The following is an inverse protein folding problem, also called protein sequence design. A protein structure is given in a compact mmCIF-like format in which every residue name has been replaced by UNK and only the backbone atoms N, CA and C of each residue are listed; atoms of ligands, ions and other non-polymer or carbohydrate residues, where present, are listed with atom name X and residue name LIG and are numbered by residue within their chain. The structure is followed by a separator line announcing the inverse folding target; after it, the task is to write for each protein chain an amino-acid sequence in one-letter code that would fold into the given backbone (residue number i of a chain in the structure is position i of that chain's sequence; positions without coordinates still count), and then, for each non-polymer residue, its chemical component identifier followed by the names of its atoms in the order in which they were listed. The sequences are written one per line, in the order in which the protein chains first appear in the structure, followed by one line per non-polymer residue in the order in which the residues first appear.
data_IF_754367459724
#
_entry.id   IF_754367459724
#
_cell.length_a   1.000
_cell.length_b   1.000
_cell.length_c   1.000
_cell.angle_alpha   90.00
_cell.angle_beta   90.00
_cell.angle_gamma   90.00
#
_symmetry.space_group_name_H-M   'P 1'
#
loop_
_entity.id
_entity.type
_entity.pdbx_description
1 polymer ?
#
# COMPACT_ATOMS: atom_id res chain seq x y z
N UNK A 1 37.76 27.68 31.13
CA UNK A 1 37.03 27.98 30.20
C UNK A 1 36.95 26.59 29.73
N UNK A 2 36.19 25.83 30.02
CA UNK A 2 35.45 24.14 29.36
C UNK A 2 34.88 24.33 28.22
N UNK A 3 35.26 23.92 27.50
CA UNK A 3 34.25 23.80 26.33
C UNK A 3 33.75 22.60 26.77
N UNK A 4 32.31 22.68 26.87
CA UNK A 4 31.30 21.30 26.78
C UNK A 4 30.62 21.07 25.69
N UNK A 5 31.24 20.54 24.84
CA UNK A 5 31.13 20.02 24.20
C UNK A 5 29.87 18.88 24.64
N UNK A 6 28.79 19.44 24.56
CA UNK A 6 27.62 18.25 24.53
C UNK A 6 27.23 17.95 23.67
N UNK A 7 27.66 16.53 22.93
CA UNK A 7 26.76 15.80 22.40
C UNK A 7 24.98 15.80 22.16
N UNK A 8 24.19 16.95 21.51
CA UNK A 8 22.99 17.36 21.40
C UNK A 8 22.71 16.02 21.24
N UNK A 9 21.98 15.50 21.55
CA UNK A 9 21.41 14.11 21.00
C UNK A 9 19.70 14.45 21.05
N UNK A 10 19.55 14.73 19.21
CA UNK A 10 17.81 15.04 19.67
C UNK A 10 16.67 14.23 19.60
N UNK A 11 15.60 14.90 20.19
CA UNK A 11 15.18 13.81 20.82
C UNK A 11 13.62 13.91 20.00
N UNK A 12 13.69 13.38 19.49
CA UNK A 12 12.75 13.60 17.95
C UNK A 12 11.21 12.57 18.48
N UNK A 13 9.92 13.23 18.17
CA UNK A 13 9.14 12.85 18.27
C UNK A 13 8.03 13.29 17.14
N UNK A 14 6.98 12.10 16.99
CA UNK A 14 6.26 12.33 15.64
C UNK A 14 4.70 12.62 16.01
N UNK A 15 3.82 13.90 15.54
CA UNK A 15 2.63 13.79 16.04
C UNK A 15 1.89 14.15 14.21
N UNK A 16 0.67 14.69 14.61
CA UNK A 16 -0.12 15.06 13.47
C UNK A 16 0.31 16.52 13.36
N UNK A 17 0.82 17.33 11.97
CA UNK A 17 0.15 18.67 11.94
C UNK A 17 -0.64 19.32 12.46
N UNK A 18 -0.54 20.19 12.99
CA UNK A 18 -1.82 21.14 13.62
C UNK A 18 -2.08 22.58 12.83
N UNK A 19 -2.99 23.16 13.54
CA UNK A 19 -2.81 24.39 12.77
C UNK A 19 -2.18 25.37 12.87
N UNK A 20 -1.32 25.61 14.41
CA UNK A 20 -0.35 25.86 14.32
C UNK A 20 1.03 25.91 13.79
N UNK A 21 0.98 24.73 12.98
CA UNK A 21 2.43 24.53 12.47
C UNK A 21 2.45 25.28 10.67
N UNK A 22 1.20 26.42 10.56
CA UNK A 22 1.02 26.37 9.31
C UNK A 22 2.07 27.41 8.49
N UNK A 23 2.54 28.33 9.25
CA UNK A 23 3.73 29.60 9.03
C UNK A 23 5.20 28.75 8.97
N UNK A 24 5.18 28.01 9.78
CA UNK A 24 6.59 27.37 9.42
C UNK A 24 6.57 26.13 8.04
N UNK A 25 5.55 25.47 8.05
CA UNK A 25 5.10 24.40 7.12
C UNK A 25 5.52 24.96 5.81
N UNK A 26 4.70 26.31 5.99
CA UNK A 26 4.81 27.66 4.54
C UNK A 26 6.31 27.57 3.92
N UNK A 27 6.93 28.08 5.20
CA UNK A 27 8.12 28.33 4.98
C UNK A 27 9.26 27.09 4.67
N UNK A 28 9.20 26.42 5.38
CA UNK A 28 10.03 25.30 5.27
C UNK A 28 9.93 24.75 3.60
N UNK A 29 8.54 24.64 3.15
CA UNK A 29 8.57 24.49 1.77
C UNK A 29 9.00 25.10 1.18
N UNK A 30 8.88 26.23 1.25
CA UNK A 30 9.40 27.45 0.09
C UNK A 30 11.00 27.67 0.39
N UNK A 31 11.76 27.03 1.46
CA UNK A 31 13.23 26.85 1.20
C UNK A 31 13.74 25.29 0.57
N UNK A 32 12.82 24.38 0.87
CA UNK A 32 13.42 23.35 0.36
C UNK A 32 12.89 22.43 -0.88
N UNK A 33 11.36 23.26 -1.52
CA UNK A 33 11.25 22.88 -2.70
C UNK A 33 11.19 23.80 -3.56
N UNK A 34 11.80 23.52 -4.86
CA UNK A 34 11.74 23.85 -6.05
C UNK A 34 10.12 24.32 -6.74
N UNK A 35 9.34 24.07 -5.90
CA UNK A 35 7.73 23.78 -6.98
C UNK A 35 7.48 25.19 -5.49
N UNK A 36 6.46 25.85 -6.00
CA UNK A 36 5.41 26.35 -5.10
C UNK A 36 4.24 25.95 -5.20
N UNK A 37 3.44 26.22 -3.84
CA UNK A 37 2.06 25.16 -3.64
C UNK A 37 1.32 26.75 -2.88
N UNK A 38 -0.27 26.27 -3.45
CA UNK A 38 -1.26 27.28 -3.08
C UNK A 38 -1.63 27.41 -1.59
N UNK A 39 -1.93 28.84 -0.98
CA UNK A 39 -2.42 28.52 0.44
C UNK A 39 -3.22 27.54 0.66
N UNK A 40 -3.78 27.50 -0.42
CA UNK A 40 -5.27 26.27 0.04
C UNK A 40 -4.90 24.94 0.27
N UNK A 41 -3.39 24.36 -0.41
CA UNK A 41 -3.28 23.08 -0.20
C UNK A 41 -2.54 22.81 1.53
N UNK A 42 -2.19 24.12 1.69
CA UNK A 42 -1.61 24.31 3.29
C UNK A 42 -2.55 24.32 4.28
N UNK A 43 -3.57 24.81 4.29
CA UNK A 43 -4.64 25.02 4.77
C UNK A 43 -5.77 23.43 4.77
N UNK A 44 -5.32 22.97 3.96
CA UNK A 44 -5.74 21.65 3.84
C UNK A 44 -4.80 20.60 4.59
N UNK A 45 -3.69 20.95 4.73
CA UNK A 45 -3.05 20.26 5.40
C UNK A 45 -3.06 19.98 6.90
N UNK A 46 -3.24 21.32 7.30
CA UNK A 46 -3.32 21.99 8.97
C UNK A 46 -4.90 21.41 9.34
N UNK A 47 -5.73 21.60 8.82
CA UNK A 47 -6.84 21.24 8.81
C UNK A 47 -7.23 19.48 8.70
N UNK A 48 -6.60 18.89 8.48
CA UNK A 48 -6.65 17.12 7.84
C UNK A 48 -7.89 17.46 7.28
N UNK A 49 -7.96 18.13 5.94
CA UNK A 49 -8.94 18.31 4.87
C UNK A 49 -8.16 17.01 3.60
N UNK A 50 -8.73 15.84 3.49
CA UNK A 50 -8.27 14.85 2.70
C UNK A 50 -6.20 14.97 2.27
N UNK A 51 -6.24 15.63 3.28
CA UNK A 51 -4.97 15.44 3.71
C UNK A 51 -4.64 14.73 4.84
N UNK A 52 -3.84 13.17 4.85
CA UNK A 52 -3.40 12.71 6.37
C UNK A 52 -1.98 13.42 6.42
N UNK A 53 -1.22 13.78 7.55
CA UNK A 53 -0.23 14.20 7.73
C UNK A 53 0.93 14.17 9.22
N UNK A 54 1.72 13.70 8.93
CA UNK A 54 2.73 13.57 10.00
C UNK A 54 3.74 14.85 10.67
N UNK A 55 4.07 15.36 11.70
CA UNK A 55 5.49 16.44 11.78
C UNK A 55 6.35 15.22 12.62
N UNK A 56 7.70 15.80 12.17
CA UNK A 56 8.81 15.58 12.88
C UNK A 56 9.35 17.00 13.97
N UNK A 57 9.40 16.57 14.74
CA UNK A 57 10.20 17.80 16.26
C UNK A 57 10.86 17.40 17.09
N UNK A 58 11.80 18.31 17.22
CA UNK A 58 12.89 17.83 18.67
C UNK A 58 12.33 18.49 19.62
N UNK A 59 12.14 17.67 20.73
CA UNK A 59 11.35 17.56 21.87
C UNK A 59 12.95 18.23 22.89
N UNK A 60 14.21 18.49 22.90
CA UNK A 60 15.50 18.66 23.18
C UNK A 60 15.51 20.15 22.63
N UNK A 61 15.07 20.80 21.57
CA UNK A 61 15.36 21.88 21.26
C UNK A 61 15.24 23.49 22.57
N UNK A 62 15.91 23.85 23.06
CA UNK A 62 15.73 25.13 23.79
C UNK A 62 14.69 26.15 23.30
N UNK A 63 14.79 27.21 24.64
CA UNK A 63 13.63 28.30 24.33
C UNK A 63 12.69 28.37 23.48
N UNK A 64 11.79 27.01 23.65
CA UNK A 64 10.21 26.95 23.57
C UNK A 64 10.27 26.38 22.23
N UNK A 65 11.18 25.98 21.43
CA UNK A 65 10.83 25.39 19.92
C UNK A 65 10.86 23.92 19.96
N UNK A 66 10.32 23.50 21.14
CA UNK A 66 10.54 21.92 21.41
C UNK A 66 9.14 21.25 20.29
N UNK A 67 8.18 21.98 20.01
CA UNK A 67 7.14 21.90 18.74
C UNK A 67 7.05 22.49 17.52
N UNK A 68 8.40 22.85 17.44
CA UNK A 68 8.53 23.23 15.77
C UNK A 68 9.07 22.35 15.16
N UNK A 69 8.51 22.47 13.98
CA UNK A 69 8.63 21.42 12.74
C UNK A 69 9.82 21.48 12.75
N UNK A 70 10.52 20.08 12.01
CA UNK A 70 11.98 19.82 11.76
C UNK A 70 12.01 18.86 10.30
N UNK A 71 10.93 18.17 10.04
CA UNK A 71 10.52 17.85 9.18
C UNK A 71 8.78 17.01 9.14
N UNK A 72 8.16 16.71 8.16
CA UNK A 72 7.05 16.70 7.79
C UNK A 72 6.97 15.61 6.50
N UNK A 73 5.63 15.09 6.60
CA UNK A 73 5.29 14.02 5.44
C UNK A 73 3.65 14.39 5.33
N UNK A 74 3.18 15.16 3.89
CA UNK A 74 1.58 14.94 4.01
C UNK A 74 1.68 13.88 2.90
N UNK A 75 0.31 13.14 2.70
CA UNK A 75 0.15 12.49 1.92
C UNK A 75 -1.44 12.34 1.76
N UNK A 76 -1.83 11.77 0.38
CA UNK A 76 -3.52 11.83 0.40
C UNK A 76 -4.38 10.34 -0.06
N UNK A 77 -5.50 9.85 0.48
CA UNK A 77 -6.04 8.53 -0.27
C UNK A 77 -6.78 8.99 -1.26
N UNK A 78 -6.28 8.87 -2.73
CA UNK A 78 -7.18 8.81 -4.18
C UNK A 78 -7.68 7.12 -4.49
N UNK A 79 -8.83 7.33 -5.04
CA UNK A 79 -9.66 6.04 -5.99
C UNK A 79 -8.35 5.64 -6.89
N UNK A 80 -8.17 4.52 -6.95
CA UNK A 80 -7.34 4.12 -8.00
C UNK A 80 -7.49 4.26 -9.57
N UNK A 81 -8.35 4.23 -9.85
CA UNK A 81 -9.57 4.42 -11.03
C UNK A 81 -8.63 6.14 -11.36
N UNK A 82 -9.02 6.91 -10.25
CA UNK A 82 -8.84 7.99 -10.58
C UNK A 82 -7.33 8.56 -10.34
N UNK A 83 -6.67 7.90 -9.96
CA UNK A 83 -5.13 8.42 -9.77
C UNK A 83 -4.54 8.33 -11.21
N UNK A 84 -5.10 8.18 -12.66
CA UNK A 84 -4.12 7.93 -14.03
C UNK A 84 -3.19 6.90 -13.89
N UNK A 85 -2.89 6.44 -12.85
CA UNK A 85 -2.35 4.98 -12.72
C UNK A 85 -2.78 3.69 -12.27
N UNK A 86 -3.59 3.78 -12.93
CA UNK A 86 -4.69 2.41 -13.12
C UNK A 86 -3.62 1.30 -13.37
N UNK A 87 -2.22 0.83 -14.57
CA UNK A 87 -1.73 0.63 -14.83
C UNK A 87 -0.46 0.24 -14.00
N UNK A 88 -0.29 1.00 -12.99
CA UNK A 88 0.26 0.43 -11.62
C UNK A 88 -0.10 -0.84 -10.71
N UNK A 89 -1.40 -1.22 -10.80
CA UNK A 89 -2.17 -2.29 -9.81
C UNK A 89 -2.44 -3.08 -10.82
N UNK A 90 -2.66 -4.32 -10.88
CA UNK A 90 -3.01 -5.34 -11.42
C UNK A 90 -4.79 -5.29 -10.80
N UNK A 91 -5.31 -4.88 -11.80
CA UNK A 91 -6.81 -3.95 -11.59
C UNK A 91 -7.67 -5.87 -11.18
N UNK A 92 -8.35 -6.08 -10.24
CA UNK A 92 -9.28 -6.37 -9.90
C UNK A 92 -10.94 -6.46 -10.08
N UNK A 93 -11.14 -7.19 -10.78
CA UNK A 93 -13.13 -6.65 -10.72
C UNK A 93 -13.33 -6.86 -9.82
N UNK A 94 -13.43 -7.73 -8.82
CA UNK A 94 -13.80 -7.98 -7.42
C UNK A 94 -13.84 -6.77 -6.68
N UNK A 95 -13.51 -5.70 -6.66
CA UNK A 95 -12.51 -4.86 -5.79
C UNK A 95 -12.45 -3.21 -6.62
N UNK A 96 -13.79 -2.82 -7.02
CA UNK A 96 -13.71 -1.46 -7.61
C UNK A 96 -13.12 -0.24 -6.36
N UNK A 97 -13.37 -0.80 -5.90
CA UNK A 97 -13.24 0.38 -4.45
C UNK A 97 -11.69 0.61 -3.82
N UNK A 98 -10.85 0.11 -4.71
CA UNK A 98 -9.60 0.20 -4.58
C UNK A 98 -8.76 1.71 -3.95
N UNK A 99 -7.78 1.61 -3.37
CA UNK A 99 -7.36 3.24 -3.39
C UNK A 99 -5.56 2.82 -3.06
N UNK A 100 -5.28 4.13 -3.31
CA UNK A 100 -3.89 4.67 -3.59
C UNK A 100 -3.70 5.74 -2.32
N UNK A 101 -2.16 5.46 -1.43
CA UNK A 101 -1.70 6.51 -0.55
C UNK A 101 -0.95 7.48 -1.59
N UNK A 102 -1.18 8.59 -2.28
CA UNK A 102 0.11 9.52 -2.60
C UNK A 102 0.33 10.49 -1.85
N UNK A 103 2.25 10.20 -1.52
CA UNK A 103 2.68 11.12 -0.77
C UNK A 103 3.04 12.54 -1.57
N UNK A 104 2.65 13.37 -0.78
CA UNK A 104 2.22 15.04 -1.64
C UNK A 104 3.66 15.68 -1.55
N UNK A 105 4.34 15.78 0.05
CA UNK A 105 5.59 16.21 0.26
C UNK A 105 6.23 15.38 1.33
N UNK A 106 7.55 15.46 1.03
CA UNK A 106 7.91 15.05 2.47
C UNK A 106 9.49 15.72 2.18
N UNK A 107 9.61 16.57 3.30
CA UNK A 107 10.92 17.23 3.85
C UNK A 107 11.43 16.91 4.97
N UNK A 108 12.64 17.36 4.90
CA UNK A 108 13.42 17.33 6.69
C UNK A 108 14.37 18.78 6.51
N UNK A 109 14.33 19.66 7.47
CA UNK A 109 15.46 20.82 8.02
C UNK A 109 17.02 20.10 7.22
N UNK A 110 17.85 21.36 7.22
CA UNK A 110 19.29 20.85 6.32
C UNK A 110 19.81 19.99 8.18
N UNK A 111 19.87 21.05 8.62
CA UNK A 111 20.63 20.53 10.01
C UNK A 111 19.89 19.19 10.79
N UNK A 112 18.77 18.56 10.42
CA UNK A 112 18.31 17.22 10.58
C UNK A 112 18.23 16.29 9.66
N UNK A 113 18.90 16.35 8.51
CA UNK A 113 19.05 15.41 7.77
C UNK A 113 20.01 14.29 8.25
N UNK A 114 19.74 13.14 7.15
CA UNK A 114 20.66 11.79 8.01
C UNK A 114 20.54 11.44 9.02
N UNK A 115 19.81 12.23 9.59
CA UNK A 115 19.33 11.43 11.13
C UNK A 115 18.22 10.08 11.06
N UNK A 116 17.84 9.84 9.88
CA UNK A 116 16.60 8.84 9.96
C UNK A 116 15.41 9.51 9.84
N UNK A 117 15.31 10.67 9.67
CA UNK A 117 13.73 11.30 9.96
C UNK A 117 12.72 10.86 8.57
N UNK A 118 13.18 11.34 7.91
CA UNK A 118 12.33 11.01 6.13
C UNK A 118 11.95 9.34 6.66
N UNK A 119 13.07 8.64 6.81
CA UNK A 119 12.29 6.83 6.86
C UNK A 119 11.39 7.03 7.69
N UNK A 120 11.51 7.60 8.86
CA UNK A 120 10.63 7.07 10.08
C UNK A 120 9.30 8.17 9.66
N UNK A 121 9.04 9.02 8.84
CA UNK A 121 8.33 9.91 8.37
C UNK A 121 7.53 8.81 7.41
N UNK A 122 8.12 8.12 6.31
CA UNK A 122 7.43 7.38 5.24
C UNK A 122 6.97 6.03 6.05
N UNK A 123 7.78 5.47 7.28
CA UNK A 123 6.96 4.25 7.95
C UNK A 123 5.89 4.46 8.78
N UNK A 124 5.46 5.97 9.03
CA UNK A 124 4.47 6.17 9.37
C UNK A 124 3.02 6.59 7.99
N UNK A 125 3.55 6.68 6.95
CA UNK A 125 2.67 6.44 6.03
C UNK A 125 2.28 5.29 5.37
N UNK A 126 3.12 4.07 5.12
CA UNK A 126 3.30 2.73 5.28
C UNK A 126 2.07 1.84 6.05
N UNK A 127 2.46 2.55 7.34
CA UNK A 127 1.85 1.96 8.59
C UNK A 127 0.37 2.44 8.42
N UNK A 128 0.37 3.78 8.40
CA UNK A 128 -1.57 4.21 7.89
C UNK A 128 -1.95 3.53 6.45
N UNK A 129 -1.48 3.32 5.13
CA UNK A 129 -1.58 3.28 4.26
C UNK A 129 -1.87 1.19 4.36
N UNK A 130 -1.11 0.99 5.24
CA UNK A 130 -1.74 -0.56 5.37
C UNK A 130 -2.85 -0.74 6.56
N UNK A 131 -2.83 0.21 7.29
CA UNK A 131 -4.42 -0.10 8.01
C UNK A 131 -5.56 0.54 7.03
N UNK A 132 -5.41 0.68 6.16
CA UNK A 132 -6.49 0.69 5.19
C UNK A 132 -6.88 -0.54 4.21
N UNK A 133 -8.46 -1.00 4.91
CA UNK A 133 -8.38 -2.26 4.07
C UNK A 133 -8.17 -2.13 2.79
N UNK A 134 -9.03 -0.80 2.12
CA UNK A 134 -8.75 -0.58 0.53
C UNK A 134 -7.88 -0.49 0.04
N UNK A 135 -6.40 0.02 1.15
CA UNK A 135 -5.32 0.62 0.10
C UNK A 135 -4.74 -0.44 -0.04
N UNK A 136 -3.83 -0.21 -1.63
CA UNK A 136 -3.36 -1.10 -2.63
C UNK A 136 -1.55 -0.91 -2.41
N UNK A 137 -1.75 0.30 -2.20
CA UNK A 137 0.09 0.88 -2.29
C UNK A 137 0.17 2.27 -1.79
N UNK A 138 0.88 2.70 -1.47
CA UNK A 138 2.16 4.25 -1.49
C UNK A 138 2.78 4.44 -3.00
N UNK A 139 2.38 5.71 -3.54
CA UNK A 139 3.37 5.93 -4.84
C UNK A 139 3.36 7.30 -4.22
N UNK A 140 4.76 7.50 -4.84
CA UNK A 140 5.16 9.24 -5.44
C UNK A 140 5.55 9.61 -6.69
N UNK A 141 6.05 10.76 -6.97
CA UNK A 141 6.57 11.16 -7.78
C UNK A 141 8.10 11.44 -7.14
N UNK A 142 9.36 11.81 -7.66
CA UNK A 142 10.46 12.47 -7.65
C UNK A 142 11.15 13.10 -8.97
N UNK A 143 11.69 14.51 -8.39
CA UNK A 143 12.31 15.06 -9.75
C UNK A 143 13.86 14.21 -10.04
N UNK A 144 13.97 14.56 -11.23
CA UNK A 144 14.83 12.81 -11.31
C UNK A 144 16.22 13.30 -11.13
N UNK A 145 16.67 14.66 -10.79
CA UNK A 145 18.21 14.77 -10.34
C UNK A 145 18.03 15.05 -8.62
N UNK A 146 17.13 14.37 -8.00
CA UNK A 146 17.39 14.23 -6.64
C UNK A 146 17.42 12.77 -6.37
N UNK A 147 19.07 12.73 -6.44
CA UNK A 147 19.70 11.48 -5.69
C UNK A 147 19.65 11.05 -4.21
N UNK A 148 19.88 12.16 -3.94
CA UNK A 148 19.49 11.32 -2.00
C UNK A 148 17.61 11.04 -1.86
N UNK A 149 16.73 11.59 -2.44
CA UNK A 149 15.26 11.26 -2.14
C UNK A 149 14.99 9.77 -2.83
N UNK A 150 15.87 9.53 -3.70
CA UNK A 150 15.61 8.47 -4.98
C UNK A 150 16.25 7.21 -4.41
N UNK A 151 17.88 7.40 -3.91
CA UNK A 151 18.26 6.45 -2.99
C UNK A 151 17.20 6.11 -1.67
N UNK A 152 16.57 7.05 -0.80
CA UNK A 152 16.08 6.60 -0.24
C UNK A 152 14.97 5.68 -0.18
N UNK A 153 14.26 6.08 -1.22
CA UNK A 153 12.91 5.63 -1.66
C UNK A 153 13.38 3.98 -1.97
N UNK A 154 14.44 3.80 -2.78
CA UNK A 154 14.74 2.31 -3.23
C UNK A 154 15.34 1.50 -1.74
N UNK A 155 16.04 2.26 -1.16
CA UNK A 155 16.41 1.90 0.56
C UNK A 155 15.22 0.94 1.50
N UNK A 156 14.10 1.97 1.16
CA UNK A 156 12.67 1.78 1.74
C UNK A 156 11.98 0.73 1.19
N UNK A 157 12.47 -0.09 -0.08
CA UNK A 157 11.93 -1.08 -0.91
C UNK A 157 10.50 -0.69 -1.85
N UNK A 158 10.94 1.37 -2.04
CA UNK A 158 9.87 1.42 -3.05
C UNK A 158 10.48 0.73 -4.82
N UNK A 159 9.33 0.29 -5.42
CA UNK A 159 9.71 0.32 -6.80
C UNK A 159 10.05 1.63 -7.52
N UNK A 160 10.72 1.68 -8.73
CA UNK A 160 10.85 2.66 -9.36
C UNK A 160 9.93 2.24 -10.69
N UNK A 161 9.19 2.35 -11.25
CA UNK A 161 8.23 1.80 -12.38
C UNK A 161 8.85 2.55 -13.20
N UNK A 162 8.80 4.09 -14.07
CA UNK A 162 8.75 4.71 -14.77
C UNK A 162 9.44 5.96 -14.67
N UNK A 163 9.92 6.37 -15.64
CA UNK A 163 10.71 7.84 -15.75
C UNK A 163 9.05 8.32 -16.56
N UNK A 164 8.71 9.83 -16.39
CA UNK A 164 7.62 10.36 -17.04
C UNK A 164 8.40 11.71 -17.47
N UNK A 165 8.91 11.84 -18.47
CA UNK A 165 9.61 13.23 -19.53
C UNK A 165 8.48 14.63 -19.04
N UNK A 166 9.22 15.54 -18.49
CA UNK A 166 8.97 17.03 -18.55
C UNK A 166 8.14 17.24 -17.42
N UNK A 167 7.88 16.30 -16.90
CA UNK A 167 7.07 16.21 -15.63
C UNK A 167 6.59 17.25 -15.00
N UNK A 168 7.90 18.02 -14.69
CA UNK A 168 8.13 19.23 -13.53
C UNK A 168 8.23 20.68 -14.07
N UNK A 169 7.88 21.17 -14.15
CA UNK A 169 8.52 22.93 -14.85
C UNK A 169 8.54 24.00 -14.00
N UNK A 170 10.10 24.18 -13.60
CA UNK A 170 10.34 24.72 -12.68
C UNK A 170 11.65 25.94 -13.48
N UNK A 171 11.02 27.44 -12.83
CA UNK A 171 11.96 28.77 -13.77
C UNK A 171 11.54 28.59 -15.27
N UNK A 172 10.92 27.74 -15.87
CA UNK A 172 10.90 27.58 -17.06
C UNK A 172 11.25 26.53 -17.82
N UNK A 173 11.63 25.78 -17.24
CA UNK A 173 12.45 24.22 -17.52
C UNK A 173 11.92 23.30 -17.34
N UNK A 174 11.61 22.58 -18.03
CA UNK A 174 11.12 20.81 -17.91
C UNK A 174 11.75 20.18 -17.54
N UNK A 175 11.69 19.64 -16.22
CA UNK A 175 12.50 18.16 -15.54
C UNK A 175 11.97 16.85 -15.55
N UNK A 176 12.20 15.59 -15.63
CA UNK A 176 11.67 14.28 -15.52
C UNK A 176 11.84 13.84 -14.22
N UNK A 177 10.77 12.99 -13.88
CA UNK A 177 10.21 12.29 -12.90
C UNK A 177 10.01 10.91 -12.67
N UNK A 178 10.43 10.31 -11.57
CA UNK A 178 10.38 9.12 -11.55
C UNK A 178 9.16 8.52 -10.39
N UNK A 179 8.37 7.86 -11.17
CA UNK A 179 7.29 7.79 -10.03
C UNK A 179 7.81 6.29 -9.64
N UNK A 180 7.48 6.10 -8.37
CA UNK A 180 8.18 5.16 -7.20
C UNK A 180 6.63 4.83 -6.16
N UNK A 181 6.43 3.17 -6.10
CA UNK A 181 5.49 2.29 -5.71
C UNK A 181 5.99 1.56 -4.76
N UNK A 182 5.25 1.37 -3.35
CA UNK A 182 5.38 0.54 -2.39
C UNK A 182 3.59 -0.22 -2.16
N UNK A 183 3.74 -1.59 -2.72
CA UNK A 183 2.61 -2.23 -2.18
C UNK A 183 2.55 -2.49 -1.02
N UNK A 184 0.78 -2.49 -0.67
CA UNK A 184 0.52 -2.61 0.51
C UNK A 184 -0.29 -3.68 0.47
N UNK A 185 -1.02 -4.22 1.59
CA UNK A 185 -2.41 -5.30 1.52
C UNK A 185 -2.74 -6.07 0.43
N UNK A 186 -1.58 -6.78 0.06
CA UNK A 186 -1.67 -7.61 -1.04
C UNK A 186 -1.63 -6.94 -2.81
N UNK A 187 -1.75 -5.90 -2.86
CA UNK A 187 -1.48 -4.86 -4.00
C UNK A 187 -0.01 -5.87 -4.65
N UNK A 188 -0.16 -5.44 -6.06
CA UNK A 188 0.29 -6.01 -7.13
C UNK A 188 0.92 -5.10 -7.93
N UNK A 189 2.03 -4.97 -8.41
CA UNK A 189 2.28 -4.35 -10.08
C UNK A 189 1.75 -5.12 -10.70
N UNK A 190 1.22 -4.75 -12.14
CA UNK A 190 0.39 -6.19 -13.14
C UNK A 190 1.90 -6.32 -13.92
N UNK A 191 2.15 -7.80 -13.41
CA UNK A 191 2.75 -9.11 -13.25
C UNK A 191 4.58 -8.58 -14.37
N UNK A 192 5.32 -8.97 -13.23
CA UNK A 192 6.65 -9.52 -13.98
C UNK A 192 6.55 -10.61 -14.82
N UNK A 193 6.57 -10.78 -16.64
CA UNK A 193 6.75 -11.40 -17.40
C UNK A 193 7.03 -13.54 -16.38
N UNK A 194 7.77 -13.55 -15.53
CA UNK A 194 7.82 -14.29 -15.17
C UNK A 194 6.33 -15.13 -13.81
N UNK A 195 5.67 -13.98 -13.26
CA UNK A 195 4.66 -14.33 -12.82
C UNK A 195 3.72 -14.78 -14.10
N UNK A 196 3.42 -14.40 -15.27
CA UNK A 196 2.29 -14.66 -16.10
C UNK A 196 2.99 -16.13 -16.37
N UNK A 197 4.26 -16.33 -16.56
CA UNK A 197 4.74 -17.97 -16.88
C UNK A 197 4.31 -18.58 -15.67
N UNK A 198 4.75 -18.67 -14.34
CA UNK A 198 3.98 -19.27 -13.38
C UNK A 198 2.73 -19.27 -13.25
N UNK A 199 2.31 -18.45 -13.69
CA UNK A 199 0.53 -18.62 -13.45
C UNK A 199 0.01 -19.51 -14.82
N UNK A 200 0.51 -19.21 -15.96
CA UNK A 200 0.60 -20.52 -16.90
C UNK A 200 1.22 -21.74 -16.77
N UNK A 201 2.15 -21.65 -16.22
CA UNK A 201 2.18 -23.52 -15.66
C UNK A 201 1.66 -24.13 -14.40
N UNK A 202 1.69 -23.10 -13.80
CA UNK A 202 0.12 -23.76 -12.56
C UNK A 202 -1.13 -24.42 -13.28
N UNK A 203 -1.61 -23.24 -14.35
CA UNK A 203 -2.68 -23.82 -15.11
C UNK A 203 -2.41 -25.34 -15.75
N UNK A 204 -1.84 -25.24 -16.78
CA UNK A 204 -1.19 -26.00 -17.07
C UNK A 204 -1.08 -27.69 -16.30
N UNK A 205 -0.13 -27.38 -15.12
CA UNK A 205 -0.21 -29.03 -14.60
C UNK A 205 -0.98 -28.97 -13.74
N UNK A 206 -1.77 -27.88 -13.23
CA UNK A 206 -3.73 -28.30 -12.60
C UNK A 206 -4.76 -29.11 -13.67
N UNK A 207 -4.46 -28.44 -15.54
CA UNK A 207 -5.54 -29.18 -16.02
C UNK A 207 -5.06 -30.44 -16.61
N UNK A 208 -3.32 -30.93 -16.69
CA UNK A 208 -3.03 -32.45 -16.72
C UNK A 208 -3.19 -32.92 -15.32
N UNK A 209 -3.17 -32.89 -13.84
CA UNK A 209 -3.90 -33.39 -13.09
C UNK A 209 -5.42 -33.88 -12.92
N UNK A 210 -6.02 -33.10 -13.71
CA UNK A 210 -7.60 -33.17 -13.81
C UNK A 210 -7.64 -34.38 -14.69
N UNK A 211 -7.06 -34.20 -15.57
CA UNK A 211 -7.13 -34.98 -17.13
C UNK A 211 -6.47 -36.68 -16.50
N UNK A 212 -5.46 -36.35 -15.73
CA UNK A 212 -5.09 -38.05 -14.88
C UNK A 212 -6.22 -38.46 -14.47
N UNK A 213 -6.46 -37.74 -13.69
CA UNK A 213 -7.94 -38.24 -12.38
C UNK A 213 -9.32 -38.24 -13.34
N UNK A 214 -9.01 -37.94 -14.19
CA UNK A 214 -10.38 -38.32 -15.19
C UNK A 214 -10.07 -39.52 -15.83
N UNK A 215 -8.77 -39.79 -16.36
CA UNK A 215 -8.48 -41.05 -16.83
C UNK A 215 -8.35 -42.28 -16.03
N UNK A 216 -8.01 -41.97 -14.47
CA UNK A 216 -8.01 -42.91 -13.89
C UNK A 216 -9.63 -43.10 -13.47
N UNK A 217 -10.87 -42.37 -13.15
CA UNK A 217 -11.97 -42.77 -12.97
C UNK A 217 -12.54 -42.84 -14.22
N UNK A 218 -12.08 -43.42 -15.01
CA UNK A 218 -12.99 -44.09 -16.36
C UNK A 218 -12.43 -45.67 -16.50
N UNK A 219 -10.79 -45.31 -15.95
CA UNK A 219 -10.69 -46.80 -15.84
C UNK A 219 -11.01 -47.79 -14.73
N UNK A 220 -11.22 -47.01 -13.69
CA UNK A 220 -11.75 -47.77 -12.32
C UNK A 220 -13.84 -48.21 -12.51
N UNK A 221 -13.92 -46.98 -13.66
CA UNK A 221 -15.60 -47.45 -14.29
C UNK A 221 -15.59 -49.10 -15.54
N UNK A 222 -14.50 -48.62 -16.18
CA UNK A 222 -14.29 -49.98 -17.16
C UNK A 222 -14.28 -50.67 -16.57
N UNK A 223 -13.56 -51.30 -15.36
CA UNK A 223 -13.23 -52.46 -15.36
C UNK A 223 -14.24 -53.53 -14.64
N UNK A 224 -16.04 -52.59 -14.57
CA UNK A 224 -16.98 -53.24 -13.74
C UNK A 224 -17.56 -53.90 -14.92
N UNK A 225 -17.67 -54.94 -15.54
CA UNK A 225 -18.98 -55.92 -16.23
C UNK A 225 -20.12 -56.35 -15.59
N UNK A 226 -21.18 -56.32 -16.01
CA UNK A 226 -22.06 -56.86 -15.28
C UNK A 226 -22.17 -58.46 -15.51
N UNK A 227 -22.36 -59.42 -14.55
CA UNK A 227 -22.94 -60.79 -14.89
C UNK A 227 -24.28 -61.05 -14.55
N UNK A 228 -24.60 -61.85 -15.53
CA UNK A 228 -25.97 -62.23 -16.24
C UNK A 228 -26.94 -62.47 -15.32
N UNK A 229 -28.04 -62.72 -14.90
CA UNK A 229 -28.94 -62.83 -14.14
C UNK A 229 -29.19 -64.45 -13.84
N UNK A 230 -30.14 -64.71 -12.64
CA UNK A 230 -30.92 -65.40 -12.68
C UNK A 230 -32.19 -65.19 -11.71
N UNK A 231 -33.46 -65.83 -11.91
CA UNK A 231 -34.66 -65.28 -11.46
C UNK A 231 -35.45 -65.85 -10.26
N UNK A 232 -36.43 -65.17 -9.70
CA UNK A 232 -37.14 -65.69 -8.23
C UNK A 232 -37.50 -64.65 -7.59
N UNK A 233 -38.35 -64.37 -6.33
CA UNK A 233 -40.05 -64.58 -6.44
C UNK A 233 -40.31 -64.12 -5.18
N UNK A 234 -41.25 -63.31 -4.89
CA UNK A 234 -42.68 -63.17 -3.70
C UNK A 234 -42.40 -62.18 -2.77
N UNK A 235 -43.70 -61.44 -2.83
CA UNK A 235 -44.10 -61.25 -1.48
C UNK A 235 -43.71 -60.36 -0.25
N UNK A 236 -44.02 -59.49 -0.45
CA UNK A 236 -45.31 -58.56 0.89
C UNK A 236 -44.56 -57.19 1.60
N UNK A 237 -45.48 -56.23 1.64
CA UNK A 237 -46.12 -55.47 3.04
C UNK A 237 -45.10 -54.22 3.40
N UNK A 238 -45.45 -53.17 3.37
CA UNK A 238 -46.15 -52.72 4.27
C UNK A 238 -44.67 -51.32 5.49
N UNK A 239 -45.02 -50.84 5.84
CA UNK A 239 -45.65 -49.26 6.36
C UNK A 239 -45.47 -47.92 6.41
N UNK A 240 -46.35 -46.92 6.38
CA UNK A 240 -46.14 -45.59 7.05
C UNK A 240 -45.02 -44.73 7.81
N UNK A 241 -45.03 -43.47 7.38
CA UNK A 241 -44.90 -42.61 8.10
C UNK A 241 -43.45 -42.15 9.08
N UNK A 242 -43.55 -41.06 8.95
CA UNK A 242 -43.90 -39.59 8.63
C UNK A 242 -43.02 -39.23 10.25
N UNK A 243 -43.11 -37.40 10.18
CA UNK A 243 -42.51 -36.82 11.14
C UNK A 243 -41.08 -36.53 11.80
N UNK A 244 -40.37 -35.21 12.15
CA UNK A 244 -41.08 -33.74 12.20
C UNK A 244 -39.83 -33.55 13.30
N UNK A 245 -38.63 -32.32 12.29
CA UNK A 245 -38.85 -31.08 12.74
C UNK A 245 -38.21 -30.71 14.05
N UNK A 246 -36.94 -29.87 14.04
CA UNK A 246 -36.11 -29.10 14.93
C UNK A 246 -35.54 -29.43 16.25
N UNK A 247 -34.95 -28.64 16.59
CA UNK A 247 -33.57 -27.35 16.53
C UNK A 247 -33.27 -27.23 17.88
N UNK A 248 -32.22 -26.50 17.84
CA UNK A 248 -31.29 -26.03 19.29
C UNK A 248 -30.27 -26.15 19.70
N UNK A 249 -28.59 -25.85 19.91
CA UNK A 249 -27.54 -25.67 20.21
C UNK A 249 -26.53 -24.79 20.19
N UNK A 250 -27.09 -23.34 20.57
CA UNK A 250 -25.78 -22.31 20.79
C UNK A 250 -24.54 -23.44 21.57
N UNK A 251 -23.25 -22.53 21.42
CA UNK A 251 -22.46 -22.35 22.33
C UNK A 251 -21.55 -21.13 22.49
N UNK A 252 -21.33 -20.42 23.14
CA UNK A 252 -19.53 -20.03 22.76
C UNK A 252 -19.03 -20.31 23.54
N UNK A 253 -17.47 -20.31 23.37
CA UNK A 253 -16.18 -19.73 23.81
C UNK A 253 -15.43 -19.11 22.94
#
# INVERSE_FOLDING_TARGET
MANQNFSHHPAICYRPIQPSDLEVLERIHAEIFPIRYESEFFQSVVHERDIVSWAAVDRSRPNGHSDELIGFVTARIAMAKEAGIGDLLRYDPSKPDQTLVYILTLGVVETYRNLGIARSLIRQVIKYASSVPTCRAVYLHVISYNVPAIHLYKKMSFKCIRRLQGFYLINGQHYDSFLFVYYVNGGRSPCSPLELLLAVVSYVTGGLKSVAARIRKNEEKTAKWPKCKDTQSLISMQTKRNITTQCTGYECV
#
